data_IF_521461657424
#
_entry.id   IF_521461657424
#
_cell.length_a   1.000
_cell.length_b   1.000
_cell.length_c   1.000
_cell.angle_alpha   90.00
_cell.angle_beta   90.00
_cell.angle_gamma   90.00
#
_symmetry.space_group_name_H-M   'P 1'
#
loop_
_entity.id
_entity.type
_entity.pdbx_description
1 polymer ?
#
# COMPACT_ATOMS: atom_id res chain seq x y z
N UNK A 1 6.97 -12.51 9.17
CA UNK A 1 6.31 -13.72 10.09
C UNK A 1 6.45 -14.82 9.28
N UNK A 2 6.98 -15.93 9.75
CA UNK A 2 6.97 -17.39 9.15
C UNK A 2 5.83 -17.82 9.45
N UNK A 3 4.78 -17.75 7.66
CA UNK A 3 3.69 -18.35 7.44
C UNK A 3 2.69 -17.95 8.37
N UNK A 4 2.47 -16.66 8.43
CA UNK A 4 1.66 -15.79 9.34
C UNK A 4 0.21 -16.09 9.74
N UNK A 5 -0.48 -16.09 9.10
CA UNK A 5 -1.79 -16.72 9.19
C UNK A 5 -1.87 -17.97 9.93
N UNK A 6 -0.68 -19.14 9.58
CA UNK A 6 -0.69 -20.27 10.30
C UNK A 6 -0.27 -20.38 11.75
N UNK A 7 0.13 -18.90 12.46
CA UNK A 7 0.58 -19.07 13.62
C UNK A 7 -0.98 -18.52 14.53
N UNK A 8 -1.83 -17.98 13.90
CA UNK A 8 -2.93 -17.19 14.35
C UNK A 8 -3.97 -18.35 14.78
N UNK A 9 -4.42 -18.72 15.85
CA UNK A 9 -5.41 -20.26 16.09
C UNK A 9 -7.09 -19.45 15.60
N UNK A 10 -7.95 -20.65 15.24
CA UNK A 10 -8.64 -20.42 15.14
C UNK A 10 -9.84 -21.09 16.59
N UNK A 11 -11.09 -20.18 16.54
CA UNK A 11 -11.86 -20.48 17.53
C UNK A 11 -12.51 -21.52 17.16
N UNK A 12 -12.70 -22.83 18.57
CA UNK A 12 -13.00 -24.47 18.03
C UNK A 12 -14.41 -24.13 17.75
N UNK A 13 -15.50 -23.02 17.73
CA UNK A 13 -16.92 -22.96 17.08
C UNK A 13 -16.56 -22.78 15.18
N UNK A 14 -15.86 -22.18 14.64
CA UNK A 14 -15.29 -21.88 13.81
C UNK A 14 -14.48 -22.51 13.19
N UNK A 15 -13.65 -23.28 13.68
CA UNK A 15 -13.00 -24.80 12.76
C UNK A 15 -14.40 -25.59 11.84
N UNK A 16 -15.17 -25.95 12.17
CA UNK A 16 -16.21 -26.46 11.16
C UNK A 16 -16.47 -25.77 9.69
N UNK A 17 -16.58 -24.46 9.60
CA UNK A 17 -16.38 -23.77 8.60
C UNK A 17 -14.85 -23.76 7.74
N UNK A 18 -14.11 -24.33 8.09
CA UNK A 18 -12.89 -24.37 6.90
C UNK A 18 -12.74 -25.92 6.81
N UNK A 19 -13.76 -26.93 6.79
CA UNK A 19 -13.32 -28.39 6.81
C UNK A 19 -13.42 -28.33 5.16
N UNK A 20 -12.28 -29.60 5.17
CA UNK A 20 -12.07 -30.12 3.93
C UNK A 20 -12.06 -31.21 3.50
N UNK A 21 -12.52 -31.73 2.63
CA UNK A 21 -12.41 -33.53 2.13
C UNK A 21 -10.79 -33.88 1.46
N UNK A 22 -10.16 -34.61 2.15
CA UNK A 22 -9.26 -35.50 1.41
C UNK A 22 -9.89 -37.17 1.19
N UNK A 23 -8.84 -38.32 0.36
CA UNK A 23 -8.81 -39.48 0.43
C UNK A 23 -8.88 -40.25 1.83
N UNK A 24 -8.12 -39.35 2.91
CA UNK A 24 -8.18 -40.36 4.24
C UNK A 24 -9.07 -39.91 5.43
N UNK A 25 -10.19 -38.83 4.88
CA UNK A 25 -11.25 -38.24 5.45
C UNK A 25 -11.71 -36.58 5.55
N UNK A 26 -12.52 -36.53 6.05
CA UNK A 26 -12.90 -34.67 6.21
C UNK A 26 -12.18 -33.94 7.93
N UNK A 27 -11.02 -33.35 7.10
CA UNK A 27 -10.17 -32.32 8.07
C UNK A 27 -10.63 -30.79 8.12
N UNK A 28 -10.50 -30.25 9.23
CA UNK A 28 -10.61 -28.89 9.74
C UNK A 28 -9.40 -28.10 9.94
N UNK A 29 -9.68 -26.89 9.90
CA UNK A 29 -8.28 -26.32 10.14
C UNK A 29 -8.26 -25.76 11.86
N UNK A 30 -7.26 -25.73 12.54
CA UNK A 30 -7.58 -25.53 13.72
C UNK A 30 -6.09 -24.12 13.65
N UNK A 31 -5.49 -23.95 12.62
CA UNK A 31 -4.63 -22.24 12.45
C UNK A 31 -5.62 -21.46 11.40
N UNK A 32 -5.46 -20.54 11.32
CA UNK A 32 -6.13 -19.94 10.35
C UNK A 32 -5.40 -19.98 9.28
N UNK A 33 -6.12 -20.77 8.12
CA UNK A 33 -5.79 -20.65 6.49
C UNK A 33 -6.02 -20.11 5.88
N UNK A 34 -5.00 -19.83 4.56
CA UNK A 34 -4.85 -19.09 3.74
C UNK A 34 -6.66 -19.29 2.48
N UNK A 35 -6.81 -18.74 1.95
CA UNK A 35 -8.26 -18.26 1.25
C UNK A 35 -9.37 -17.73 2.07
N UNK A 36 -9.27 -17.66 3.46
CA UNK A 36 -10.60 -17.46 3.92
C UNK A 36 -11.05 -15.68 3.48
N UNK A 37 -11.93 -15.63 2.91
CA UNK A 37 -12.16 -13.57 2.94
C UNK A 37 -11.50 -12.71 3.96
N UNK A 38 -11.94 -13.54 4.99
CA UNK A 38 -11.43 -12.30 6.53
C UNK A 38 -10.45 -12.48 7.03
N UNK A 39 -9.75 -13.82 6.72
CA UNK A 39 -8.21 -13.96 7.42
C UNK A 39 -7.29 -12.66 6.90
N UNK A 40 -7.03 -12.40 6.31
CA UNK A 40 -6.43 -11.03 6.09
C UNK A 40 -6.70 -10.30 7.14
N UNK A 41 -8.23 -9.33 7.08
CA UNK A 41 -8.66 -8.31 8.11
C UNK A 41 -8.42 -8.69 9.91
N UNK A 42 -8.90 -9.99 9.81
CA UNK A 42 -8.65 -10.42 11.71
C UNK A 42 -7.56 -10.43 11.64
N UNK A 43 -6.59 -11.09 10.77
CA UNK A 43 -4.88 -11.28 11.39
C UNK A 43 -4.49 -9.80 11.55
N UNK A 44 -4.34 -8.76 10.89
CA UNK A 44 -4.38 -7.36 10.74
C UNK A 44 -4.34 -7.15 11.40
N UNK A 45 -6.10 -6.76 12.33
CA UNK A 45 -6.63 -6.58 13.83
C UNK A 45 -5.77 -7.21 15.02
N UNK A 46 -5.88 -8.45 14.75
CA UNK A 46 -5.46 -8.96 16.01
C UNK A 46 -3.71 -8.97 16.37
N UNK A 47 -3.09 -8.68 14.94
CA UNK A 47 -1.34 -8.18 15.10
C UNK A 47 -1.51 -6.37 15.52
N UNK A 48 -2.19 -5.50 14.94
CA UNK A 48 -2.23 -4.32 15.50
C UNK A 48 -2.58 -4.24 16.69
N UNK A 49 -3.80 -4.83 17.26
CA UNK A 49 -4.22 -4.38 18.34
C UNK A 49 -4.24 -5.23 19.97
N UNK A 50 -3.82 -6.40 19.44
CA UNK A 50 -3.13 -7.24 20.72
C UNK A 50 -1.93 -7.85 20.73
N UNK A 51 -1.08 -8.23 19.45
CA UNK A 51 0.38 -8.88 20.17
C UNK A 51 0.96 -7.33 19.36
N UNK A 52 1.00 -6.33 19.09
CA UNK A 52 1.61 -5.18 18.76
C UNK A 52 1.10 -4.20 19.17
N UNK A 53 0.59 -4.25 20.40
CA UNK A 53 -0.24 -3.06 21.21
C UNK A 53 0.78 -1.88 22.21
N UNK A 54 0.45 -1.13 22.23
CA UNK A 54 1.70 0.37 22.23
C UNK A 54 2.32 0.24 21.65
N UNK A 55 3.06 -0.53 20.95
CA UNK A 55 3.80 -0.62 19.47
C UNK A 55 4.07 -0.15 18.16
N UNK A 56 2.88 -0.49 18.07
CA UNK A 56 1.77 -0.24 16.42
C UNK A 56 2.07 1.30 16.12
N UNK A 57 2.47 1.88 15.10
CA UNK A 57 2.36 3.06 14.62
C UNK A 57 2.83 4.34 15.61
N UNK A 58 3.91 3.67 16.73
CA UNK A 58 4.92 4.40 17.34
C UNK A 58 6.42 4.14 17.20
N UNK A 59 6.48 2.77 17.13
CA UNK A 59 8.31 2.01 17.28
C UNK A 59 7.77 1.09 15.81
N UNK A 60 6.58 0.62 15.50
CA UNK A 60 6.89 0.01 14.42
C UNK A 60 5.40 0.28 13.40
N UNK A 61 5.41 -0.40 11.96
CA UNK A 61 4.71 -0.97 11.24
C UNK A 61 4.09 -1.84 10.77
N UNK A 62 2.61 -2.48 10.86
CA UNK A 62 2.36 -3.90 10.37
C UNK A 62 1.75 -3.58 9.00
N UNK A 63 1.77 -4.63 7.92
CA UNK A 63 0.82 -4.55 6.70
C UNK A 63 1.22 -6.31 6.47
N UNK A 64 -0.29 -6.92 7.21
CA UNK A 64 0.17 -8.40 7.22
C UNK A 64 0.78 -9.03 8.15
N UNK A 65 1.96 -9.60 7.19
CA UNK A 65 2.96 -10.15 7.49
C UNK A 65 4.29 -9.55 7.70
N UNK A 66 4.14 -8.28 6.96
CA UNK A 66 5.11 -7.70 6.89
C UNK A 66 5.37 -6.37 7.95
N UNK A 67 6.81 -6.35 8.74
CA UNK A 67 6.48 -5.60 9.71
C UNK A 67 8.08 -4.87 9.91
N UNK A 68 8.23 -2.96 9.80
CA UNK A 68 8.73 -2.45 9.55
C UNK A 68 9.37 -1.75 11.22
N UNK A 69 10.39 -1.54 11.75
CA UNK A 69 10.53 -1.22 13.03
C UNK A 69 11.41 0.06 12.58
N UNK A 70 11.09 0.98 13.15
CA UNK A 70 12.03 2.48 12.67
C UNK A 70 12.58 2.81 14.31
N UNK A 71 13.53 4.08 14.15
CA UNK A 71 14.50 4.71 15.49
C UNK A 71 15.19 5.63 14.56
N UNK A 72 15.11 6.81 15.14
CA UNK A 72 15.90 7.80 14.84
C UNK A 72 17.27 8.01 14.77
N UNK A 73 17.83 7.36 15.76
CA UNK A 73 19.48 6.77 15.92
C UNK A 73 19.14 4.99 16.02
N UNK A 74 20.81 4.76 16.22
CA UNK A 74 20.93 3.10 15.88
C UNK A 74 20.69 2.69 17.04
N UNK A 75 20.72 3.45 18.44
CA UNK A 75 20.52 2.75 19.53
C UNK A 75 18.83 2.87 19.94
N UNK A 76 18.36 3.96 19.31
CA UNK A 76 17.08 3.47 19.46
C UNK A 76 16.51 2.58 18.68
N UNK A 77 16.76 2.51 17.69
CA UNK A 77 16.65 1.78 16.57
C UNK A 77 16.36 -0.35 17.11
N UNK A 78 17.61 -0.02 17.31
CA UNK A 78 18.15 -1.31 18.29
C UNK A 78 17.50 -1.49 19.76
N UNK A 79 17.14 -0.54 20.61
CA UNK A 79 16.21 -0.32 21.80
C UNK A 79 15.09 -1.02 20.96
N UNK A 80 13.96 -0.08 20.24
CA UNK A 80 13.18 -0.55 19.45
C UNK A 80 12.92 -2.45 19.15
N UNK A 81 13.83 -2.51 18.32
CA UNK A 81 13.89 -4.00 17.79
C UNK A 81 13.99 -4.88 18.80
N UNK A 82 14.48 -4.73 19.73
CA UNK A 82 14.23 -5.80 21.34
C UNK A 82 12.74 -5.56 21.65
N UNK A 83 12.37 -4.75 21.99
CA UNK A 83 10.84 -4.85 22.26
C UNK A 83 9.69 -5.59 21.87
N UNK A 84 10.54 -5.35 20.29
CA UNK A 84 9.56 -6.15 19.30
C UNK A 84 9.53 -8.16 18.84
N UNK A 85 11.05 -7.66 19.36
CA UNK A 85 11.40 -9.46 19.45
C UNK A 85 11.28 -10.11 20.69
N UNK A 86 10.53 -9.18 21.90
CA UNK A 86 10.29 -9.61 23.10
C UNK A 86 8.93 -9.92 22.83
N UNK A 87 7.92 -9.12 22.37
CA UNK A 87 7.06 -9.12 22.46
C UNK A 87 6.06 -9.90 21.43
N UNK A 88 6.99 -10.57 20.21
CA UNK A 88 6.67 -11.59 19.55
C UNK A 88 6.95 -13.02 20.16
N UNK A 89 8.07 -12.90 20.83
CA UNK A 89 8.22 -14.64 21.46
C UNK A 89 7.46 -14.70 22.92
N UNK A 90 6.92 -13.39 23.46
CA UNK A 90 5.45 -13.40 24.42
C UNK A 90 4.28 -13.94 24.30
N UNK A 91 4.22 -13.63 22.54
CA UNK A 91 3.49 -13.65 21.83
C UNK A 91 3.24 -15.42 21.20
N UNK A 92 4.50 -16.24 21.40
CA UNK A 92 4.28 -16.89 20.83
C UNK A 92 4.92 -17.43 19.16
N UNK A 93 5.10 -16.01 18.38
CA UNK A 93 5.30 -15.32 16.93
C UNK A 93 6.20 -15.82 16.67
N UNK A 94 6.43 -16.49 15.14
CA UNK A 94 7.84 -16.72 14.65
C UNK A 94 8.15 -15.90 13.60
N UNK A 95 9.68 -15.61 13.32
CA UNK A 95 9.94 -14.61 12.52
C UNK A 95 10.76 -15.97 11.81
N UNK A 96 11.00 -15.21 9.66
CA UNK A 96 11.83 -16.04 8.82
C UNK A 96 13.18 -15.24 9.32
N UNK A 97 14.23 -15.57 10.04
CA UNK A 97 15.77 -15.21 10.04
C UNK A 97 16.07 -14.43 8.39
N UNK A 98 15.86 -15.18 7.53
CA UNK A 98 16.62 -15.13 5.93
C UNK A 98 15.90 -14.48 5.43
N UNK A 99 14.61 -13.73 5.84
CA UNK A 99 13.61 -12.67 5.09
C UNK A 99 14.07 -11.19 6.17
N UNK A 100 14.63 -11.60 7.35
CA UNK A 100 14.72 -10.17 8.13
C UNK A 100 15.65 -9.38 7.21
N UNK A 101 15.63 -8.21 7.04
CA UNK A 101 16.45 -7.31 6.73
C UNK A 101 16.32 -6.69 7.86
N UNK A 102 18.02 -6.07 8.09
CA UNK A 102 18.18 -4.97 10.26
C UNK A 102 19.60 -3.93 9.32
N UNK A 103 18.98 -3.31 9.62
CA UNK A 103 19.88 -2.08 9.91
C UNK A 103 19.99 -1.42 8.07
N UNK A 104 18.53 -1.63 8.05
CA UNK A 104 19.17 -1.44 6.22
C UNK A 104 18.39 0.30 5.85
N UNK A 105 19.41 1.45 5.81
CA UNK A 105 18.58 2.81 5.36
C UNK A 105 17.72 2.95 4.43
N UNK A 106 17.43 2.02 3.67
CA UNK A 106 16.07 1.30 2.48
C UNK A 106 15.77 0.47 2.50
N UNK A 107 14.64 0.63 2.69
CA UNK A 107 13.98 -0.58 2.54
C UNK A 107 12.51 -0.89 1.57
N UNK A 108 12.47 -1.88 0.96
CA UNK A 108 10.85 -1.71 0.18
C UNK A 108 10.01 -2.46 1.39
N UNK A 109 9.00 -2.08 1.06
CA UNK A 109 7.63 -1.86 1.75
C UNK A 109 6.31 -1.36 1.32
N UNK A 110 5.65 -2.71 1.55
CA UNK A 110 4.43 -2.29 0.74
C UNK A 110 4.44 -1.53 -0.61
N UNK A 111 5.31 -2.40 -1.28
CA UNK A 111 5.47 -1.82 -2.69
C UNK A 111 6.14 -0.40 -2.64
N UNK A 112 6.51 0.32 -2.10
CA UNK A 112 7.07 1.29 -1.93
C UNK A 112 8.69 1.34 -1.42
N UNK A 113 9.37 2.27 -1.70
CA UNK A 113 11.02 2.57 -1.37
C UNK A 113 10.75 3.30 -0.48
N UNK A 114 11.47 2.84 0.94
CA UNK A 114 11.17 4.06 2.11
C UNK A 114 13.00 4.01 2.53
N UNK A 115 13.22 5.31 2.58
CA UNK A 115 13.99 5.72 3.71
C UNK A 115 14.40 6.99 4.69
N UNK A 116 15.27 7.35 4.81
CA UNK A 116 14.73 8.31 5.95
C UNK A 116 14.14 9.94 5.52
N UNK A 117 14.47 10.02 3.95
CA UNK A 117 13.78 11.26 3.43
C UNK A 117 12.64 11.57 3.04
N UNK A 118 12.19 10.05 3.09
CA UNK A 118 10.45 9.61 2.22
C UNK A 118 10.26 8.54 1.99
N UNK A 119 9.28 8.54 1.07
CA UNK A 119 8.63 7.29 0.26
C UNK A 119 8.89 7.44 -1.10
N UNK A 120 9.57 6.71 -1.65
CA UNK A 120 8.97 6.87 -3.62
C UNK A 120 8.77 5.38 -4.12
N UNK A 121 8.72 5.48 -5.72
CA UNK A 121 8.21 3.91 -6.20
C UNK A 121 9.94 4.09 -7.26
N UNK A 122 10.46 2.64 -7.12
CA UNK A 122 11.57 2.15 -7.62
C UNK A 122 11.05 2.62 -9.39
N UNK A 123 12.61 2.75 -9.77
CA UNK A 123 12.14 3.61 -10.92
C UNK A 123 12.06 2.75 -12.21
N UNK A 124 12.47 1.31 -12.13
CA UNK A 124 11.59 0.11 -12.92
C UNK A 124 10.30 0.25 -12.96
N UNK A 125 9.92 0.09 -12.15
CA UNK A 125 7.81 0.18 -11.68
C UNK A 125 7.85 1.27 -12.22
N UNK A 126 8.05 2.67 -12.46
CA UNK A 126 7.50 3.67 -13.18
C UNK A 126 7.37 3.92 -14.56
N UNK A 127 9.06 3.53 -14.80
CA UNK A 127 9.32 2.98 -16.78
C UNK A 127 8.04 2.17 -17.32
N UNK A 128 7.61 1.10 -16.44
CA UNK A 128 6.47 0.46 -17.02
C UNK A 128 5.33 0.44 -16.83
N UNK A 129 5.07 1.89 -16.56
CA UNK A 129 3.52 2.59 -16.79
C UNK A 129 3.85 3.05 -18.51
N UNK A 130 5.29 3.72 -18.35
CA UNK A 130 5.14 4.50 -19.57
C UNK A 130 5.04 3.15 -21.10
N UNK A 131 5.80 2.52 -20.95
CA UNK A 131 5.72 1.38 -21.89
C UNK A 131 4.07 0.39 -22.01
N UNK A 132 3.25 1.14 -20.94
CA UNK A 132 1.79 0.65 -21.19
C UNK A 132 1.51 0.33 -22.37
N UNK A 133 0.69 -0.72 -22.94
CA UNK A 133 0.35 -0.74 -24.50
C UNK A 133 -1.02 -0.27 -24.09
N UNK A 134 -2.01 0.49 -25.07
CA UNK A 134 -2.49 0.98 -25.13
C UNK A 134 -4.45 0.46 -25.28
N UNK A 135 -5.09 -0.36 -23.86
CA UNK A 135 -6.29 -0.96 -23.95
C UNK A 135 -7.05 -0.75 -25.00
N UNK A 136 -7.36 -2.09 -25.73
CA UNK A 136 -8.04 -2.00 -26.80
C UNK A 136 -9.58 -2.95 -25.90
N UNK A 137 -9.66 -3.44 -25.01
CA UNK A 137 -11.16 -3.63 -24.43
C UNK A 137 -11.35 -3.28 -22.65
N UNK A 138 -12.22 -3.15 -22.43
CA UNK A 138 -12.65 -2.48 -21.26
C UNK A 138 -11.97 -3.27 -20.43
N UNK A 139 -11.69 -4.70 -20.12
CA UNK A 139 -10.76 -4.91 -19.13
C UNK A 139 -10.02 -4.94 -18.89
N UNK A 140 -8.93 -4.56 -20.14
CA UNK A 140 -7.92 -4.57 -20.36
C UNK A 140 -7.50 -2.73 -19.33
N UNK A 141 -8.26 -1.49 -20.26
CA UNK A 141 -8.31 -0.48 -19.14
C UNK A 141 -9.15 -0.80 -17.88
N UNK A 142 -9.69 -1.30 -17.52
CA UNK A 142 -9.78 -1.74 -15.86
C UNK A 142 -8.89 -2.18 -15.15
N UNK A 143 -7.90 -3.52 -15.77
CA UNK A 143 -6.24 -3.53 -15.41
C UNK A 143 -5.36 -1.92 -15.16
N UNK A 144 -5.31 -1.56 -16.01
CA UNK A 144 -4.46 -0.27 -16.43
C UNK A 144 -4.74 1.10 -15.32
N UNK A 145 -6.32 0.88 -14.82
CA UNK A 145 -6.55 2.18 -14.20
C UNK A 145 -6.53 1.73 -12.74
N UNK A 146 -6.65 -0.14 -12.49
CA UNK A 146 -6.23 -0.62 -11.37
C UNK A 146 -4.67 -0.29 -10.97
N UNK A 147 -3.72 -0.30 -11.98
CA UNK A 147 -2.42 -0.42 -11.23
C UNK A 147 -1.82 1.35 -11.63
N UNK A 148 -2.53 2.45 -12.23
CA UNK A 148 -2.07 3.54 -12.15
C UNK A 148 -3.16 4.12 -11.09
N UNK A 149 -4.05 3.69 -10.27
CA UNK A 149 -4.62 4.06 -8.49
C UNK A 149 -3.90 3.62 -7.97
N UNK A 150 -2.69 3.10 -7.78
CA UNK A 150 -1.82 2.54 -6.92
C UNK A 150 -1.21 3.63 -6.65
N UNK A 151 -0.71 4.64 -7.70
CA UNK A 151 0.28 5.81 -7.81
C UNK A 151 -0.79 7.24 -6.88
N UNK A 152 -2.14 7.08 -7.00
CA UNK A 152 -2.84 8.37 -6.84
C UNK A 152 -2.09 8.95 -5.89
N UNK A 153 -1.74 8.63 -4.99
CA UNK A 153 -1.67 9.43 -3.32
C UNK A 153 0.12 10.20 -3.86
N UNK A 154 0.64 9.98 -4.98
CA UNK A 154 1.94 10.48 -5.90
C UNK A 154 1.84 11.48 -6.79
N UNK A 155 0.17 11.49 -7.02
CA UNK A 155 -0.16 11.90 -8.26
C UNK A 155 -1.07 13.31 -8.52
N UNK A 156 -0.29 14.30 -8.28
CA UNK A 156 -1.97 15.76 -8.37
C UNK A 156 -2.69 15.45 -9.07
N UNK A 157 -4.18 15.58 -8.31
CA UNK A 157 -5.17 16.01 -9.93
C UNK A 157 -5.50 14.28 -10.40
N UNK A 158 -5.07 13.52 -9.80
CA UNK A 158 -5.35 11.74 -10.44
C UNK A 158 -6.91 12.05 -10.88
N UNK A 159 -7.43 12.27 -10.01
CA UNK A 159 -9.15 11.97 -9.86
C UNK A 159 -9.49 12.52 -11.87
N UNK A 160 -8.82 14.09 -11.73
CA UNK A 160 -9.52 14.69 -12.62
C UNK A 160 -8.93 13.86 -14.05
N UNK A 161 -7.80 13.41 -13.95
CA UNK A 161 -6.85 12.96 -15.11
C UNK A 161 -7.68 11.72 -15.40
N UNK A 162 -7.87 10.75 -14.79
CA UNK A 162 -8.26 9.62 -14.83
C UNK A 162 -9.96 10.00 -15.79
N UNK A 163 -10.92 10.77 -15.00
CA UNK A 163 -11.75 10.67 -15.13
C UNK A 163 -12.82 10.51 -17.03
N UNK A 164 -11.75 11.07 -17.78
CA UNK A 164 -12.21 10.53 -19.34
C UNK A 164 -12.17 9.04 -19.46
N UNK A 165 -11.05 8.45 -18.78
CA UNK A 165 -10.54 6.85 -19.12
C UNK A 165 -11.93 5.88 -18.33
N UNK A 166 -12.21 6.77 -16.57
CA UNK A 166 -13.80 5.88 -16.01
C UNK A 166 -14.90 6.17 -17.20
N UNK A 167 -14.72 6.94 -17.93
CA UNK A 167 -16.62 7.00 -18.94
C UNK A 167 -16.40 6.29 -19.78
N UNK A 168 -14.95 5.62 -19.98
CA UNK A 168 -14.90 4.68 -21.08
C UNK A 168 -15.31 3.51 -20.67
N UNK A 169 -15.50 3.20 -18.98
CA UNK A 169 -16.02 1.64 -18.49
C UNK A 169 -17.57 1.92 -17.81
N UNK A 170 -18.24 2.78 -18.29
CA UNK A 170 -19.55 2.90 -18.16
C UNK A 170 -20.52 1.87 -18.91
N UNK A 171 -20.89 1.10 -18.17
CA UNK A 171 -21.75 -0.37 -18.86
C UNK A 171 -20.72 -1.39 -19.11
N UNK A 172 -19.76 -1.30 -18.03
CA UNK A 172 -18.88 -2.43 -18.13
C UNK A 172 -18.94 -3.74 -18.78
N UNK A 173 -18.39 -4.26 -19.82
CA UNK A 173 -18.42 -5.58 -20.38
C UNK A 173 -17.02 -6.36 -20.96
N UNK A 174 -16.47 -7.23 -20.23
CA UNK A 174 -15.38 -8.11 -20.16
C UNK A 174 -14.43 -8.00 -22.31
N UNK A 175 -15.53 -8.29 -22.38
CA UNK A 175 -15.35 -8.14 -23.79
C UNK A 175 -15.41 -6.94 -24.72
N UNK A 176 -16.17 -5.65 -24.61
CA UNK A 176 -16.47 -4.83 -24.84
C UNK A 176 -15.18 -4.22 -25.67
N UNK A 177 -15.06 -3.79 -26.59
CA UNK A 177 -14.10 -2.92 -27.27
C UNK A 177 -14.08 -1.36 -27.24
N UNK A 178 -13.00 -0.71 -26.89
CA UNK A 178 -13.03 1.06 -26.36
C UNK A 178 -13.13 1.32 -27.61
N UNK A 179 -13.92 2.10 -27.85
CA UNK A 179 -14.19 3.63 -28.72
C UNK A 179 -13.15 4.50 -27.87
N UNK A 180 -12.17 5.22 -28.40
CA UNK A 180 -11.29 6.25 -27.87
C UNK A 180 -11.63 7.67 -28.68
N UNK A 181 -11.87 8.17 -27.86
CA UNK A 181 -12.34 9.78 -27.93
C UNK A 181 -10.79 10.24 -28.09
N UNK A 182 -10.72 11.58 -28.76
CA UNK A 182 -9.62 12.17 -28.34
C UNK A 182 -9.19 12.37 -27.09
N UNK A 183 -10.33 12.90 -25.97
CA UNK A 183 -9.76 13.35 -24.79
C UNK A 183 -9.27 12.37 -23.60
N UNK A 184 -10.05 11.01 -23.84
CA UNK A 184 -9.56 10.08 -23.76
C UNK A 184 -8.28 9.19 -23.94
N UNK A 185 -7.95 10.05 -25.17
CA UNK A 185 -6.32 9.29 -25.57
C UNK A 185 -5.60 10.49 -24.98
N UNK A 186 -5.63 11.85 -24.75
CA UNK A 186 -5.10 12.89 -23.90
C UNK A 186 -4.88 12.24 -22.30
N UNK A 187 -6.07 11.64 -22.23
CA UNK A 187 -5.65 11.37 -20.47
C UNK A 187 -4.98 9.71 -19.94
N UNK A 188 -4.68 9.17 -21.01
CA UNK A 188 -4.17 7.92 -21.30
C UNK A 188 -2.76 8.58 -21.12
N UNK A 189 -2.35 9.11 -21.97
CA UNK A 189 -1.13 9.78 -22.09
C UNK A 189 -0.54 10.65 -20.90
N UNK A 190 -1.42 11.41 -20.54
CA UNK A 190 -1.29 12.14 -19.50
C UNK A 190 -1.10 11.48 -18.20
N UNK A 191 -2.29 10.64 -17.78
CA UNK A 191 -1.65 9.85 -16.66
C UNK A 191 -0.55 9.13 -16.58
N UNK A 192 -0.19 8.44 -17.69
CA UNK A 192 1.17 7.54 -18.00
C UNK A 192 2.27 8.21 -17.64
N UNK A 193 2.51 9.91 -17.73
CA UNK A 193 3.32 10.79 -17.87
C UNK A 193 3.33 11.31 -15.92
N UNK A 194 2.35 11.67 -15.72
CA UNK A 194 2.16 12.13 -14.23
C UNK A 194 2.24 10.69 -13.20
N UNK A 195 2.52 9.58 -13.73
CA UNK A 195 2.77 8.07 -12.82
C UNK A 195 4.23 8.42 -12.87
N UNK A 196 4.80 8.39 -13.86
CA UNK A 196 6.23 8.67 -14.21
C UNK A 196 7.15 9.35 -13.62
N UNK A 197 6.36 11.22 -13.64
CA UNK A 197 6.89 12.30 -13.30
C UNK A 197 6.54 12.26 -11.70
N UNK A 198 5.78 11.35 -11.30
CA UNK A 198 5.65 11.21 -9.95
C UNK A 198 6.63 11.93 -8.62
N UNK A 199 6.32 12.66 -7.80
CA UNK A 199 7.67 12.93 -7.06
C UNK A 199 6.96 12.21 -5.61
N UNK A 200 8.94 11.91 -5.21
CA UNK A 200 8.91 11.60 -3.74
C UNK A 200 8.24 12.11 -2.54
N UNK A 201 7.18 11.64 -1.58
CA UNK A 201 6.70 11.84 -0.69
C UNK A 201 7.05 11.99 0.56
N UNK A 202 8.07 13.12 1.29
CA UNK A 202 8.29 13.80 2.03
C UNK A 202 7.69 13.26 3.34
N UNK A 203 8.81 12.55 4.52
CA UNK A 203 7.82 12.61 5.96
C UNK A 203 8.26 13.69 6.24
N UNK A 204 7.54 14.28 7.13
CA UNK A 204 6.86 15.17 7.90
C UNK A 204 8.14 15.44 9.09
N UNK A 205 8.87 17.02 8.69
CA UNK A 205 9.42 17.58 9.63
C UNK A 205 8.57 18.57 11.40
N UNK A 206 9.23 18.13 12.25
CA UNK A 206 8.55 18.83 12.97
C UNK A 206 8.84 20.50 13.51
N UNK A 207 9.74 20.99 12.22
CA UNK A 207 10.23 22.24 12.53
C UNK A 207 9.57 23.50 11.14
N UNK A 208 9.59 22.57 9.98
CA UNK A 208 8.97 23.39 8.92
C UNK A 208 7.44 23.82 8.67
N UNK A 209 6.91 24.66 8.47
CA UNK A 209 5.47 24.81 7.97
C UNK A 209 5.02 24.22 7.07
N UNK A 210 4.19 24.16 7.96
CA UNK A 210 2.80 23.14 7.05
C UNK A 210 1.47 23.96 6.15
N UNK A 211 1.84 23.27 4.70
CA UNK A 211 0.68 24.55 4.28
C UNK A 211 -0.27 23.19 3.52
N UNK A 212 -1.22 23.45 3.44
CA UNK A 212 -2.81 22.65 2.83
C UNK A 212 -3.17 23.34 1.77
N UNK A 213 -3.27 23.23 0.36
CA UNK A 213 -4.05 23.60 -0.62
C UNK A 213 -4.72 23.00 -1.53
N UNK A 214 -6.26 22.88 -0.90
CA UNK A 214 -7.42 23.18 -1.43
C UNK A 214 -7.65 23.45 -2.94
N UNK A 215 -8.34 22.79 -3.83
CA UNK A 215 -9.56 22.80 -5.37
C UNK A 215 -10.62 21.97 -5.18
N UNK A 216 -11.46 22.70 -4.90
CA UNK A 216 -12.79 22.18 -5.65
C UNK A 216 -13.61 22.96 -6.66
N UNK A 217 -14.27 21.37 -7.54
CA UNK A 217 -14.86 21.76 -8.47
C UNK A 217 -16.59 21.11 -8.62
N UNK A 218 -17.35 21.33 -9.38
CA UNK A 218 -18.51 20.27 -9.50
C UNK A 218 -18.37 19.18 -9.89
N UNK A 219 -17.12 18.63 -10.25
CA UNK A 219 -17.16 17.26 -10.03
C UNK A 219 -16.13 16.74 -9.16
N UNK A 220 -15.18 17.13 -8.75
CA UNK A 220 -14.56 16.34 -7.42
C UNK A 220 -13.49 17.64 -6.43
N UNK A 221 -13.12 16.67 -5.57
CA UNK A 221 -12.00 17.48 -4.47
C UNK A 221 -10.67 17.45 -4.75
N UNK A 222 -9.94 18.34 -4.64
CA UNK A 222 -8.93 17.99 -4.72
C UNK A 222 -7.41 18.50 -3.09
N UNK A 223 -6.53 17.71 -2.96
CA UNK A 223 -5.58 18.85 -2.06
C UNK A 223 -4.32 18.37 -1.80
N UNK A 224 -3.40 19.25 -1.62
CA UNK A 224 -2.10 18.69 -1.63
C UNK A 224 -1.30 19.45 -0.22
N UNK A 225 -0.69 18.36 0.48
CA UNK A 225 -0.14 18.75 1.59
C UNK A 225 1.47 18.82 1.31
N UNK A 226 1.96 19.75 1.77
CA UNK A 226 3.13 20.32 1.51
C UNK A 226 4.31 20.51 2.81
N UNK A 227 5.46 20.81 3.22
CA UNK A 227 6.29 21.49 3.95
C UNK A 227 7.10 22.35 2.87
N UNK A 228 7.57 23.55 3.48
CA UNK A 228 8.27 24.37 2.82
C UNK A 228 9.29 24.80 3.54
N UNK A 229 10.81 24.08 3.32
CA UNK A 229 12.31 24.12 3.65
C UNK A 229 12.37 25.35 3.99
N UNK A 230 12.70 25.95 2.54
CA UNK A 230 12.95 27.43 2.21
C UNK A 230 12.25 28.01 0.78
N UNK A 231 13.06 29.51 0.81
CA UNK A 231 12.07 30.29 -0.31
C UNK A 231 11.94 29.28 -1.64
N UNK A 232 12.38 28.11 -2.34
CA UNK A 232 12.65 27.60 -3.45
C UNK A 232 12.24 26.08 -3.15
N UNK A 233 12.48 25.60 -2.12
CA UNK A 233 12.31 23.89 -1.96
C UNK A 233 10.92 23.61 -1.19
N UNK A 234 9.99 23.05 -1.83
CA UNK A 234 8.62 22.65 -1.66
C UNK A 234 9.08 20.52 -1.27
N UNK A 235 8.50 20.59 -0.45
CA UNK A 235 8.37 18.81 -0.02
C UNK A 235 7.19 18.20 -0.35
N UNK A 236 7.08 17.92 -0.90
CA UNK A 236 4.95 16.97 -1.00
C UNK A 236 5.09 16.29 -0.20
N UNK A 237 4.32 16.25 0.79
CA UNK A 237 3.59 15.36 1.87
C UNK A 237 2.75 14.14 1.43
N UNK A 238 1.75 15.04 0.85
CA UNK A 238 0.07 13.76 0.54
C UNK A 238 -0.14 14.51 -0.78
N UNK A 239 -0.90 14.04 -1.60
CA UNK A 239 -1.82 14.64 -2.64
C UNK A 239 -3.28 13.85 -2.55
N UNK A 240 -4.28 14.12 -2.59
CA UNK A 240 -5.46 13.91 -2.34
C UNK A 240 -6.62 14.63 -3.86
N UNK A 241 -7.39 13.50 -4.04
CA UNK A 241 -8.20 13.61 -5.43
C UNK A 241 -9.20 12.99 -5.53
N UNK A 242 -10.54 13.24 -5.31
CA UNK A 242 -12.14 12.01 -5.14
C UNK A 242 -12.75 12.94 -6.16
#
# INVERSE_FOLDING_TARGET
LTSGYHQAPIHKNCQKYTAFLTPFGLYEWVRLPMGLAGAPSYFQRVMCTEVLAGLHAIICFLYLDDLIVTGRTEEEFLHNLSRIFQRLREKGLTLNPEKCVLGACEVEYVGHTLNSTGLHFERSKLDSILDWEKPSTQKQLKRFLGVVNWFRDHVKNHSTIVKPLNALLRNYSKTLKIQWSQEANEAFEKIKRAVHECPRLYFLDDVSPIFMETDASQYGIGASLYQRIDEKTVQAIAFMSK
#
